data_IF_476067390733
#
_entry.id   IF_476067390733
#
_cell.length_a   1.000
_cell.length_b   1.000
_cell.length_c   1.000
_cell.angle_alpha   90.00
_cell.angle_beta   90.00
_cell.angle_gamma   90.00
#
_symmetry.space_group_name_H-M   'P 1'
#
loop_
_entity.id
_entity.type
_entity.pdbx_description
1 polymer ?
#
# COMPACT_ATOMS: atom_id res chain seq x y z
N UNK A 1 10.02 18.30 -10.89
CA UNK A 1 8.29 18.85 -10.90
C UNK A 1 7.69 18.77 -9.43
N UNK A 2 7.38 20.02 -8.67
CA UNK A 2 6.88 19.69 -7.32
C UNK A 2 5.46 19.08 -7.82
N UNK A 3 4.89 18.09 -7.12
CA UNK A 3 3.97 17.67 -6.77
C UNK A 3 3.07 18.10 -5.35
N UNK A 4 1.82 18.88 -6.25
CA UNK A 4 1.08 19.51 -5.29
C UNK A 4 -0.06 19.27 -4.34
N UNK A 5 0.24 18.67 -3.64
CA UNK A 5 -1.01 17.89 -2.52
C UNK A 5 -2.26 18.76 -2.66
N UNK A 6 -2.57 19.89 -2.31
CA UNK A 6 -3.68 20.73 -1.90
C UNK A 6 -4.32 20.46 -3.09
N UNK A 7 -3.90 20.42 -4.74
CA UNK A 7 -4.54 20.24 -6.08
C UNK A 7 -5.39 18.46 -5.79
N UNK A 8 -4.73 18.09 -5.51
CA UNK A 8 -5.10 16.57 -4.98
C UNK A 8 -6.73 16.61 -4.11
N UNK A 9 -6.29 16.97 -2.98
CA UNK A 9 -7.36 17.59 -2.16
C UNK A 9 -8.60 18.22 -2.51
N UNK A 10 -8.28 19.35 -3.38
CA UNK A 10 -9.65 20.20 -4.37
C UNK A 10 -9.89 19.08 -5.30
N UNK A 11 -9.34 18.62 -6.13
CA UNK A 11 -9.85 16.99 -6.95
C UNK A 11 -10.40 16.18 -6.22
N UNK A 12 -10.11 15.70 -4.80
CA UNK A 12 -11.03 14.86 -4.45
C UNK A 12 -12.50 15.49 -3.83
N UNK A 13 -11.86 16.38 -3.19
CA UNK A 13 -13.21 17.30 -2.90
C UNK A 13 -14.62 17.92 -3.84
N UNK A 14 -14.31 17.67 -5.24
CA UNK A 14 -15.13 18.01 -6.14
C UNK A 14 -15.52 16.74 -7.31
N UNK A 15 -14.59 15.75 -6.98
CA UNK A 15 -15.17 14.64 -7.40
C UNK A 15 -15.85 13.29 -6.32
N UNK A 16 -15.76 13.99 -5.14
CA UNK A 16 -16.85 13.32 -4.11
C UNK A 16 -18.39 13.22 -4.04
N UNK A 17 -18.64 14.58 -4.59
CA UNK A 17 -20.32 14.56 -4.96
C UNK A 17 -20.58 13.91 -6.49
N UNK A 18 -19.75 13.76 -7.14
CA UNK A 18 -19.85 13.02 -8.53
C UNK A 18 -20.66 11.70 -8.64
N UNK A 19 -21.75 11.42 -9.41
CA UNK A 19 -22.46 10.06 -9.26
C UNK A 19 -21.64 9.32 -10.53
N UNK A 20 -20.72 9.87 -11.15
CA UNK A 20 -19.47 8.66 -11.81
C UNK A 20 -18.53 8.46 -11.58
N UNK A 21 -18.55 8.62 -10.39
CA UNK A 21 -17.27 8.35 -9.49
C UNK A 21 -17.07 6.84 -8.76
N UNK A 22 -16.62 6.01 -9.21
CA UNK A 22 -16.49 4.27 -8.71
C UNK A 22 -15.84 4.54 -7.21
N UNK A 23 -15.63 3.50 -6.16
CA UNK A 23 -14.93 3.39 -5.00
C UNK A 23 -13.55 3.40 -5.55
N UNK A 24 -13.02 2.46 -6.85
CA UNK A 24 -11.87 2.33 -7.16
C UNK A 24 -11.49 3.73 -8.22
N UNK A 25 -11.80 4.52 -8.64
CA UNK A 25 -11.45 5.71 -9.30
C UNK A 25 -11.07 6.37 -7.37
N UNK A 26 -11.59 6.91 -6.62
CA UNK A 26 -11.94 7.26 -5.24
C UNK A 26 -10.08 7.00 -5.04
N UNK A 27 -10.20 5.43 -4.77
CA UNK A 27 -9.22 4.75 -4.23
C UNK A 27 -7.83 5.48 -4.98
N UNK A 28 -7.69 5.54 -6.24
CA UNK A 28 -6.33 6.10 -7.01
C UNK A 28 -6.26 7.39 -6.91
N UNK A 29 -7.16 8.13 -6.67
CA UNK A 29 -6.96 9.57 -6.00
C UNK A 29 -6.32 9.50 -4.84
N UNK A 30 -7.24 8.92 -3.85
CA UNK A 30 -6.45 9.22 -2.69
C UNK A 30 -4.96 8.24 -2.30
N UNK A 31 -4.73 7.47 -3.25
CA UNK A 31 -3.73 6.82 -3.23
C UNK A 31 -2.31 7.34 -3.99
N UNK A 32 -2.80 8.80 -5.02
CA UNK A 32 -2.24 9.67 -5.14
C UNK A 32 -1.95 10.72 -3.84
N UNK A 33 -2.64 11.30 -3.37
CA UNK A 33 -2.59 12.01 -2.44
C UNK A 33 -1.81 11.57 -1.25
N UNK A 34 -2.45 10.35 -0.90
CA UNK A 34 -0.89 9.47 0.05
C UNK A 34 0.36 9.73 0.08
N UNK A 35 0.33 9.08 -1.56
CA UNK A 35 1.74 9.04 -2.05
C UNK A 35 2.73 10.39 -1.92
N UNK A 36 2.16 11.44 -2.21
CA UNK A 36 2.33 12.83 -2.30
C UNK A 36 2.80 13.12 -0.70
N UNK A 37 1.84 13.21 -0.06
CA UNK A 37 2.05 13.33 1.70
C UNK A 37 3.63 12.58 1.90
N UNK A 38 3.60 11.46 1.39
CA UNK A 38 4.91 10.64 1.87
C UNK A 38 6.25 11.19 0.86
N UNK A 39 6.24 11.70 -0.45
CA UNK A 39 7.12 12.76 -0.86
C UNK A 39 7.45 13.86 -0.53
N UNK A 40 6.51 14.20 -0.07
CA UNK A 40 7.09 15.61 1.09
C UNK A 40 7.66 15.64 2.45
N UNK A 41 7.54 14.16 2.82
CA UNK A 41 8.08 14.00 3.91
C UNK A 41 6.96 14.34 5.47
N UNK A 42 5.68 14.51 4.55
CA UNK A 42 4.59 15.00 5.73
C UNK A 42 3.98 13.56 6.39
N UNK A 43 4.64 12.74 6.56
CA UNK A 43 3.96 11.29 7.16
C UNK A 43 2.74 11.47 8.47
N UNK A 44 2.88 12.58 8.81
CA UNK A 44 1.80 12.43 9.85
C UNK A 44 0.17 12.66 9.29
N UNK A 45 0.51 13.54 8.60
CA UNK A 45 -0.99 14.30 7.48
C UNK A 45 -1.29 12.63 6.47
N UNK A 46 -0.39 12.05 5.88
CA UNK A 46 -0.44 10.90 5.59
C UNK A 46 -1.63 9.99 5.82
N UNK A 47 -0.61 9.70 7.18
CA UNK A 47 -1.42 8.98 8.16
C UNK A 47 -2.79 9.34 8.50
N UNK A 48 -3.15 10.37 8.73
CA UNK A 48 -4.39 11.35 9.12
C UNK A 48 -5.42 11.28 8.04
N UNK A 49 -4.72 11.36 7.02
CA UNK A 49 -5.29 11.40 5.72
C UNK A 49 -6.15 9.66 5.25
N UNK A 50 -5.10 8.91 5.79
CA UNK A 50 -5.39 7.46 6.00
C UNK A 50 -6.69 7.26 6.37
N UNK A 51 -6.57 7.53 8.20
CA UNK A 51 -7.93 7.11 8.49
C UNK A 51 -8.96 8.16 8.62
N UNK A 52 -8.70 8.71 7.35
CA UNK A 52 -10.16 9.43 6.63
C UNK A 52 -10.62 8.91 5.31
N UNK A 53 -9.72 8.43 4.50
CA UNK A 53 -10.41 7.40 3.40
C UNK A 53 -10.65 6.55 3.77
N UNK A 54 -10.04 5.66 4.74
CA UNK A 54 -10.66 4.07 4.92
C UNK A 54 -12.02 4.17 5.11
N UNK A 55 -12.40 5.08 5.95
CA UNK A 55 -14.14 5.53 6.06
C UNK A 55 -15.23 5.28 4.74
N UNK A 56 -14.65 5.50 3.73
CA UNK A 56 -15.08 5.33 2.61
C UNK A 56 -14.83 4.70 0.98
N UNK A 57 -13.48 4.55 1.10
CA UNK A 57 -12.49 3.70 0.54
C UNK A 57 -11.96 2.52 1.07
N UNK A 58 -12.45 1.36 0.79
CA UNK A 58 -11.73 -0.15 0.84
C UNK A 58 -10.36 -0.13 0.92
N UNK A 59 -9.48 -0.54 1.51
CA UNK A 59 -8.28 -0.59 1.52
C UNK A 59 -7.38 -1.15 0.18
N UNK A 60 -8.17 -2.29 -0.12
CA UNK A 60 -8.16 -2.63 -1.20
C UNK A 60 -8.22 -2.53 -2.82
N UNK A 61 -8.59 -1.17 -2.39
CA UNK A 61 -8.91 -0.19 -3.39
C UNK A 61 -7.92 0.84 -3.43
N UNK A 62 -7.08 1.09 -2.61
CA UNK A 62 -5.63 1.87 -2.31
C UNK A 62 -4.53 0.80 -2.96
N UNK A 63 -3.16 1.84 -3.87
CA UNK A 63 -2.33 0.92 -3.77
C UNK A 63 -1.34 0.56 -3.05
N UNK A 64 -1.47 -0.72 -3.08
CA UNK A 64 -0.25 -1.53 -1.83
C UNK A 64 1.02 -0.89 -1.41
N UNK A 65 1.56 -0.22 -2.40
CA UNK A 65 3.09 0.06 -2.29
C UNK A 65 3.11 1.30 -1.63
N UNK A 66 2.19 2.02 -1.45
CA UNK A 66 1.76 3.31 -1.03
C UNK A 66 1.40 2.77 0.28
N UNK A 67 0.67 2.22 1.35
CA UNK A 67 0.20 1.77 2.04
C UNK A 67 1.71 0.97 2.42
N UNK A 68 2.65 0.29 1.98
CA UNK A 68 3.87 -0.18 2.65
C UNK A 68 4.81 0.94 2.94
N UNK A 69 4.98 1.99 2.22
CA UNK A 69 5.64 2.80 2.17
C UNK A 69 5.87 3.70 3.00
N UNK A 70 3.93 4.13 3.46
CA UNK A 70 3.39 4.53 4.87
C UNK A 70 3.82 3.77 6.14
N UNK A 71 3.73 2.28 6.05
CA UNK A 71 3.75 1.75 7.44
C UNK A 71 5.27 1.95 7.62
N UNK A 72 6.07 1.88 6.68
CA UNK A 72 7.88 2.06 7.01
C UNK A 72 8.27 3.34 7.45
N UNK A 73 7.32 4.56 6.54
CA UNK A 73 7.87 5.55 6.66
C UNK A 73 7.62 6.14 8.54
N UNK A 74 6.39 5.64 9.06
CA UNK A 74 5.58 6.05 10.21
C UNK A 74 6.57 4.92 10.92
N UNK A 75 6.58 3.85 10.93
CA UNK A 75 7.59 3.14 11.80
C UNK A 75 9.48 3.66 12.08
N UNK A 76 9.61 4.05 10.71
CA UNK A 76 10.71 5.45 11.29
C UNK A 76 10.73 6.56 11.62
N UNK A 77 9.75 6.93 11.85
CA UNK A 77 9.16 8.16 12.76
C UNK A 77 8.47 7.77 14.10
N UNK A 78 8.16 6.42 14.04
CA UNK A 78 7.70 6.09 15.40
C UNK A 78 6.11 6.24 16.07
N UNK A 79 5.79 6.17 14.81
CA UNK A 79 4.63 6.67 14.40
C UNK A 79 3.51 5.32 14.43
N UNK A 80 2.20 4.82 14.85
CA UNK A 80 1.61 3.57 15.02
C UNK A 80 0.67 3.13 13.64
N UNK A 81 1.04 2.75 12.96
CA UNK A 81 0.32 2.27 11.61
C UNK A 81 -1.07 1.02 12.19
N UNK A 82 -2.58 1.32 12.07
CA UNK A 82 -2.73 0.88 12.40
C UNK A 82 -4.28 -0.24 11.52
N UNK A 83 -3.43 -0.49 10.38
CA UNK A 83 -4.07 -1.29 9.51
C UNK A 83 -3.30 -2.08 8.87
N UNK A 84 -3.91 -3.27 8.24
CA UNK A 84 -3.37 -4.94 7.97
C UNK A 84 -3.38 -4.25 6.03
N UNK A 85 -2.42 -4.33 6.14
CA UNK A 85 -2.47 -4.04 4.17
C UNK A 85 -2.84 -5.57 3.76
N UNK A 86 -3.95 -4.88 2.94
CA UNK A 86 -4.25 -6.22 1.80
C UNK A 86 -3.14 -7.24 0.89
N UNK A 87 -3.11 -8.30 0.93
CA UNK A 87 -2.67 -8.96 -0.47
C UNK A 87 -2.42 -7.99 -1.45
N UNK A 88 -1.63 -8.27 -2.34
CA UNK A 88 -1.48 -7.48 -3.64
C UNK A 88 -2.41 -8.49 -4.25
N UNK A 89 -3.65 -8.34 -4.85
CA UNK A 89 -4.48 -8.98 -6.35
C UNK A 89 -3.86 -9.23 -7.41
N UNK A 90 -2.95 -10.36 -7.20
CA UNK A 90 -2.05 -11.05 -8.34
C UNK A 90 -3.13 -11.89 -9.14
N UNK A 91 -3.55 -11.06 -10.20
CA UNK A 91 -4.44 -11.12 -11.62
C UNK A 91 -3.59 -12.65 -11.71
N UNK A 92 -4.87 -13.81 -11.89
CA UNK A 92 -4.22 -15.04 -11.73
C UNK A 92 -3.21 -15.21 -13.45
N UNK A 93 -2.54 -15.36 -13.18
CA UNK A 93 -1.21 -15.49 -14.34
C UNK A 93 -0.86 -16.70 -13.75
N UNK A 94 -1.32 -18.08 -14.34
CA UNK A 94 -1.37 -19.65 -14.42
C UNK A 94 0.58 -20.39 -13.67
N UNK A 95 -0.40 -20.90 -12.61
CA UNK A 95 1.18 -21.36 -12.34
C UNK A 95 2.21 -21.72 -12.91
N UNK A 96 3.65 -22.57 -12.97
CA UNK A 96 4.34 -22.98 -13.03
C UNK A 96 5.55 -23.40 -11.85
N UNK A 97 4.58 -24.71 -10.99
CA UNK A 97 5.50 -24.95 -10.04
C UNK A 97 7.02 -25.46 -10.21
N UNK A 98 8.20 -25.12 -10.39
CA UNK A 98 9.47 -25.50 -10.07
C UNK A 98 9.80 -25.95 -9.12
N UNK A 99 9.74 -27.93 -8.52
CA UNK A 99 10.07 -27.97 -7.06
C UNK A 99 11.61 -28.14 -7.57
N UNK A 100 12.17 -27.49 -6.76
CA UNK A 100 13.23 -27.73 -6.26
C UNK A 100 13.61 -28.53 -5.30
N UNK A 101 14.21 -30.08 -6.23
CA UNK A 101 14.75 -31.37 -4.98
C UNK A 101 16.06 -30.99 -4.29
N UNK A 102 15.82 -31.09 -2.89
CA UNK A 102 16.79 -31.11 -1.94
C UNK A 102 17.10 -31.62 -1.18
N UNK A 103 18.04 -32.77 -1.79
CA UNK A 103 18.31 -33.81 -1.33
C UNK A 103 19.52 -33.45 0.25
N UNK A 104 18.86 -34.37 0.94
CA UNK A 104 19.41 -34.36 2.64
C UNK A 104 21.09 -35.01 2.23
N UNK A 105 22.15 -34.36 2.90
CA UNK A 105 23.21 -35.16 2.77
C UNK A 105 23.46 -35.64 4.37
N UNK A 106 23.25 -37.42 4.12
CA UNK A 106 23.21 -37.92 5.41
C UNK A 106 25.19 -38.06 5.74
N UNK A 107 25.60 -37.44 6.68
CA UNK A 107 26.80 -37.68 6.76
C UNK A 107 26.54 -38.24 7.98
N UNK A 108 27.22 -39.88 7.72
CA UNK A 108 27.23 -40.81 8.73
C UNK A 108 29.04 -41.02 9.45
N UNK A 109 29.41 -40.36 10.72
CA UNK A 109 30.18 -40.78 11.41
C UNK A 109 31.01 -41.78 11.01
N UNK A 110 32.69 -41.88 11.77
CA UNK A 110 33.56 -42.70 12.30
C UNK A 110 33.25 -44.34 12.84
N UNK A 111 34.36 -44.93 12.45
CA UNK A 111 35.18 -46.09 13.30
C UNK A 111 35.58 -47.28 12.55
N UNK A 112 36.40 -47.63 12.30
CA UNK A 112 37.37 -48.76 12.82
C UNK A 112 38.65 -48.99 12.11
#
# INVERSE_FOLDING_TARGET
RSANPVLLEELLSLVQGAACITPVMKGIICSNLLNMYLKSGDVDRALAKLDEVVKTVPLENLYTNVLIQLKEQANAKNLPFNYTIPPKKVKDSSSSSSSSDVEPQKSVAAKH
#
